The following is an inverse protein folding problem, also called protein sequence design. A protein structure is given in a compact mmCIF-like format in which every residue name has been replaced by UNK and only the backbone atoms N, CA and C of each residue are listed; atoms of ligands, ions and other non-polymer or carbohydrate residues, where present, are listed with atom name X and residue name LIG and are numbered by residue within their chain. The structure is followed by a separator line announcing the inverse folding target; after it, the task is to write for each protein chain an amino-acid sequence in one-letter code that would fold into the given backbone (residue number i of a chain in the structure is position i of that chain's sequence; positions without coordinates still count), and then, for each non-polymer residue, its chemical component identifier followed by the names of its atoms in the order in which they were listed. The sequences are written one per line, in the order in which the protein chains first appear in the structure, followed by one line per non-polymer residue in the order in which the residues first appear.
data_IF_202529713965
#
_entry.id   IF_202529713965
#
_cell.length_a   1.000
_cell.length_b   1.000
_cell.length_c   1.000
_cell.angle_alpha   90.00
_cell.angle_beta   90.00
_cell.angle_gamma   90.00
#
_symmetry.space_group_name_H-M   'P 1'
#
loop_
_entity.id
_entity.type
_entity.pdbx_description
1 polymer ?
#
# COMPACT_ATOMS: atom_id res chain seq x y z
N UNK A 1 26.27 30.20 38.39
CA UNK A 1 25.26 29.76 37.70
C UNK A 1 25.00 28.31 37.78
N UNK A 2 23.50 27.73 37.80
CA UNK A 2 23.76 26.33 38.59
C UNK A 2 22.95 25.47 36.96
N UNK A 3 23.83 24.48 36.46
CA UNK A 3 23.51 24.17 34.74
C UNK A 3 22.21 23.32 35.56
N UNK A 4 20.95 23.05 34.86
CA UNK A 4 20.12 22.42 35.19
C UNK A 4 20.01 21.09 34.54
N UNK A 5 20.59 19.89 35.87
CA UNK A 5 21.24 19.24 35.54
C UNK A 5 19.67 18.13 35.58
N UNK A 6 18.42 18.20 35.96
CA UNK A 6 17.82 17.53 36.08
C UNK A 6 16.67 17.29 34.43
N UNK A 7 17.09 17.30 33.32
CA UNK A 7 16.47 16.68 32.12
C UNK A 7 16.34 14.99 32.08
N UNK A 8 15.59 14.67 32.93
CA UNK A 8 14.81 13.46 32.26
C UNK A 8 15.08 13.05 31.12
N UNK A 9 16.01 11.60 31.09
CA UNK A 9 15.85 10.69 29.68
C UNK A 9 14.78 9.88 29.82
N UNK A 10 14.29 9.42 30.55
CA UNK A 10 13.41 8.54 31.10
C UNK A 10 12.16 9.25 30.46
N UNK A 11 11.82 10.21 29.91
CA UNK A 11 10.58 10.65 29.27
C UNK A 11 10.09 9.96 28.53
N UNK A 12 8.66 10.02 27.89
CA UNK A 12 7.76 9.44 27.08
C UNK A 12 8.69 9.15 25.29
N UNK A 13 9.39 9.56 25.45
CA UNK A 13 10.37 9.35 23.96
C UNK A 13 11.57 8.02 24.18
N UNK A 14 11.60 7.67 25.43
CA UNK A 14 12.61 6.62 25.60
C UNK A 14 11.63 5.21 25.56
N UNK A 15 12.42 3.84 26.12
CA UNK A 15 12.00 2.97 26.61
C UNK A 15 10.69 2.68 26.29
N UNK A 16 9.08 3.60 26.88
CA UNK A 16 8.04 2.93 26.44
C UNK A 16 7.95 3.55 24.91
N UNK A 17 8.55 4.30 24.23
CA UNK A 17 8.03 4.53 23.16
C UNK A 17 8.76 3.65 22.35
N UNK A 18 9.71 2.97 22.41
CA UNK A 18 10.30 1.95 21.54
C UNK A 18 9.35 0.66 22.03
N UNK A 19 8.85 0.27 23.27
CA UNK A 19 7.48 -0.91 23.39
C UNK A 19 6.66 -0.82 22.04
N UNK A 20 5.92 0.29 22.69
CA UNK A 20 5.34 1.00 21.54
C UNK A 20 5.40 1.11 20.05
N UNK A 21 6.80 1.51 19.52
CA UNK A 21 7.06 1.12 18.13
C UNK A 21 7.05 -0.52 17.92
N UNK A 22 7.74 -1.30 18.66
CA UNK A 22 7.90 -2.53 18.67
C UNK A 22 6.75 -3.20 18.33
N UNK A 23 5.57 -3.09 19.37
CA UNK A 23 3.75 -3.53 19.49
C UNK A 23 3.48 -3.30 18.14
N UNK A 24 3.71 -2.35 17.94
CA UNK A 24 2.92 -1.32 16.03
C UNK A 24 3.46 -2.19 15.38
N UNK A 25 4.71 -2.45 14.84
CA UNK A 25 5.58 -2.90 13.96
C UNK A 25 5.06 -4.95 13.84
N UNK A 26 4.77 -5.26 15.03
CA UNK A 26 4.26 -6.83 15.09
C UNK A 26 2.57 -6.34 14.68
N UNK A 27 2.08 -5.58 15.03
CA UNK A 27 0.49 -5.39 14.71
C UNK A 27 0.51 -5.25 13.02
N UNK A 28 1.29 -4.38 12.42
CA UNK A 28 1.54 -3.97 10.84
C UNK A 28 2.19 -5.73 10.40
N UNK A 29 2.66 -6.42 10.80
CA UNK A 29 3.13 -7.87 10.44
C UNK A 29 2.34 -8.41 10.80
N UNK A 30 1.14 -8.68 11.59
CA UNK A 30 -0.47 -9.95 11.61
C UNK A 30 -0.78 -8.99 10.57
N UNK A 31 -1.14 -7.88 10.47
CA UNK A 31 -2.72 -7.51 10.19
C UNK A 31 -1.87 -7.86 8.27
N UNK A 32 -0.50 -7.73 7.67
CA UNK A 32 -0.22 -7.83 6.62
C UNK A 32 -0.46 -9.37 6.04
N UNK A 33 0.08 -10.30 6.80
CA UNK A 33 -0.19 -11.47 6.75
C UNK A 33 -1.36 -12.14 7.09
N UNK A 34 -2.14 -11.30 7.84
CA UNK A 34 -4.30 -12.01 7.87
C UNK A 34 -4.41 -11.39 5.99
N UNK A 35 -4.26 -10.17 5.72
CA UNK A 35 -4.59 -9.78 4.20
C UNK A 35 -4.09 -11.02 3.44
N UNK A 36 -3.09 -11.07 3.11
CA UNK A 36 -2.73 -12.40 2.45
C UNK A 36 -3.25 -13.81 2.41
N UNK A 37 -3.42 -14.17 3.82
CA UNK A 37 -4.40 -15.32 3.61
C UNK A 37 -5.81 -15.22 3.49
N UNK A 38 -5.87 -14.13 3.04
CA UNK A 38 -7.69 -13.60 2.89
C UNK A 38 -7.88 -13.26 0.96
N UNK A 39 -6.64 -13.30 0.71
CA UNK A 39 -6.21 -12.84 -0.73
C UNK A 39 -6.31 -14.24 -1.31
N UNK A 40 -5.68 -15.01 -0.78
CA UNK A 40 -5.56 -16.52 -1.40
C UNK A 40 -6.75 -17.80 -1.09
N UNK A 41 -7.42 -17.11 -0.26
CA UNK A 41 -8.94 -17.57 0.19
C UNK A 41 -9.66 -16.96 -0.83
N UNK A 42 -9.63 -15.83 -1.25
CA UNK A 42 -10.62 -15.01 -1.94
C UNK A 42 -10.55 -16.04 -3.76
N UNK A 43 -9.13 -16.13 -3.67
CA UNK A 43 -7.95 -16.52 -4.89
C UNK A 43 -8.85 -18.12 -5.13
N UNK A 44 -9.37 -18.64 -3.93
CA UNK A 44 -9.44 -20.31 -4.39
C UNK A 44 -11.17 -20.47 -4.43
N UNK A 45 -11.48 -19.32 -4.41
CA UNK A 45 -13.46 -19.32 -4.53
C UNK A 45 -13.57 -18.58 -5.53
N UNK A 46 -12.76 -17.51 -6.18
CA UNK A 46 -13.25 -16.88 -7.48
C UNK A 46 -11.40 -16.95 -8.09
N UNK A 47 -10.85 -18.14 -8.73
CA UNK A 47 -9.93 -17.92 -9.11
C UNK A 47 -9.77 -16.36 -10.31
N UNK A 48 -8.89 -16.08 -10.49
CA UNK A 48 -8.67 -15.13 -11.61
C UNK A 48 -7.80 -15.88 -13.01
N UNK A 49 -8.85 -15.75 -13.63
CA UNK A 49 -9.40 -15.77 -15.14
C UNK A 49 -7.92 -15.20 -15.82
N UNK A 50 -7.02 -16.26 -16.15
CA UNK A 50 -5.78 -15.54 -17.41
C UNK A 50 -6.19 -15.09 -18.56
N UNK A 51 -7.25 -15.56 -18.84
CA UNK A 51 -7.57 -15.49 -20.28
C UNK A 51 -7.36 -13.76 -20.68
N UNK A 52 -8.24 -13.00 -19.79
CA UNK A 52 -7.45 -11.69 -20.65
C UNK A 52 -6.20 -10.98 -20.15
N UNK A 53 -5.12 -11.51 -19.69
CA UNK A 53 -3.90 -11.16 -20.08
C UNK A 53 -3.06 -11.73 -21.33
N UNK A 54 -3.68 -13.43 -21.47
CA UNK A 54 -3.04 -14.17 -22.36
C UNK A 54 -3.73 -13.76 -24.02
N UNK A 55 -4.82 -13.17 -23.63
CA UNK A 55 -5.29 -13.11 -25.08
C UNK A 55 -4.75 -11.67 -26.11
N UNK A 56 -4.26 -11.65 -27.17
CA UNK A 56 -3.28 -10.57 -27.44
C UNK A 56 -5.13 -9.62 -27.79
N UNK A 57 -5.62 -10.10 -27.86
CA UNK A 57 -7.22 -9.21 -28.49
C UNK A 57 -7.81 -8.50 -27.54
N UNK A 58 -7.51 -8.86 -26.34
CA UNK A 58 -7.96 -8.26 -24.61
C UNK A 58 -7.15 -7.51 -24.38
N UNK A 59 -5.99 -7.00 -24.91
CA UNK A 59 -5.05 -6.39 -24.39
C UNK A 59 -6.13 -4.63 -24.56
N UNK A 60 -7.27 -4.64 -25.22
CA UNK A 60 -7.30 -3.31 -25.73
C UNK A 60 -9.23 -2.95 -25.00
N UNK A 61 -9.96 -3.78 -24.42
CA UNK A 61 -11.19 -4.08 -23.64
C UNK A 61 -11.19 -4.69 -22.60
N UNK A 62 -11.30 -4.09 -21.32
CA UNK A 62 -11.99 -3.48 -20.68
C UNK A 62 -11.92 -2.64 -19.39
N UNK A 63 -11.62 -1.10 -19.88
CA UNK A 63 -12.12 -0.32 -19.05
C UNK A 63 -13.10 0.55 -19.69
N UNK A 64 -14.08 1.43 -19.04
CA UNK A 64 -14.72 2.36 -19.68
C UNK A 64 -14.03 3.62 -20.19
N UNK A 65 -14.32 4.15 -21.15
CA UNK A 65 -13.32 5.13 -21.78
C UNK A 65 -12.79 5.93 -20.57
N UNK A 66 -14.01 6.42 -19.94
CA UNK A 66 -13.70 7.48 -19.04
C UNK A 66 -12.78 6.95 -17.58
N UNK A 67 -12.58 5.98 -17.78
CA UNK A 67 -11.32 5.58 -16.96
C UNK A 67 -9.57 5.01 -17.66
N UNK A 68 -9.96 5.41 -19.28
CA UNK A 68 -8.49 5.64 -19.67
C UNK A 68 -7.60 6.38 -20.04
N UNK A 69 -9.01 7.66 -20.09
CA UNK A 69 -8.57 9.27 -20.14
C UNK A 69 -7.41 9.80 -19.68
N UNK A 70 -7.16 8.77 -18.08
CA UNK A 70 -5.88 9.62 -17.36
C UNK A 70 -4.77 9.11 -17.52
N UNK A 71 -4.70 7.58 -18.27
CA UNK A 71 -3.70 6.46 -18.56
C UNK A 71 -3.37 6.74 -20.03
N UNK A 72 -4.01 7.57 -20.65
CA UNK A 72 -4.20 7.73 -22.35
C UNK A 72 -3.03 8.61 -22.55
N UNK A 73 -2.19 8.33 -23.96
CA UNK A 73 -0.76 9.62 -23.88
C UNK A 73 -1.85 10.90 -24.46
N UNK A 74 -1.53 12.10 -23.84
CA UNK A 74 -2.06 13.31 -24.05
C UNK A 74 -1.52 13.56 -25.57
N UNK A 75 -3.01 14.05 -26.14
CA UNK A 75 -3.09 14.42 -27.31
C UNK A 75 -2.17 15.53 -27.70
N UNK A 76 -1.45 15.47 -28.77
CA UNK A 76 -0.36 16.27 -29.19
C UNK A 76 -0.71 18.04 -29.07
N UNK A 77 0.05 18.41 -28.22
CA UNK A 77 -0.28 19.85 -28.40
C UNK A 77 -0.53 20.48 -29.94
N UNK A 78 -1.45 20.88 -30.33
CA UNK A 78 -1.77 21.62 -31.58
C UNK A 78 -0.88 22.80 -31.51
N UNK A 79 0.06 22.77 -32.02
CA UNK A 79 1.34 24.20 -32.32
C UNK A 79 0.01 24.94 -33.22
N UNK A 80 -0.34 26.13 -32.52
CA UNK A 80 -0.78 27.38 -32.98
C UNK A 80 0.79 28.31 -33.61
#
# INVERSE_FOLDING_TARGET
MAENTKRSIWGLHGLPAMFIALLGLIGVLIFLQLAVIVTYRYGSVAPYDDAPIRDINNLKMIAPMEYQEQFGFQAPKSDK
#
